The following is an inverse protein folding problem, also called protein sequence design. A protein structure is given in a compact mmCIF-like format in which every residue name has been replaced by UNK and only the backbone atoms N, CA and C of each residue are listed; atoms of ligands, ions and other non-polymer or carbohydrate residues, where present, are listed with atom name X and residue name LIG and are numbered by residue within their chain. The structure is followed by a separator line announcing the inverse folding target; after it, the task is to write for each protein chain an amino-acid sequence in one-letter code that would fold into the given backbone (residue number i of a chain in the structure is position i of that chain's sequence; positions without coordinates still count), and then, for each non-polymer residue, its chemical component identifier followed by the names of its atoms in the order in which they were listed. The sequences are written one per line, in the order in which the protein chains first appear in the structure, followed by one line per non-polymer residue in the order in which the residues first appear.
data_IF_327835764175
#
_entry.id   IF_327835764175
#
_cell.length_a   1.000
_cell.length_b   1.000
_cell.length_c   1.000
_cell.angle_alpha   90.00
_cell.angle_beta   90.00
_cell.angle_gamma   90.00
#
_symmetry.space_group_name_H-M   'P 1'
#
loop_
_entity.id
_entity.type
_entity.pdbx_description
1 polymer ?
#
# COMPACT_ATOMS: atom_id res chain seq x y z
N UNK A 1 3.09 -16.18 18.04
CA UNK A 1 4.37 -16.05 17.62
C UNK A 1 4.48 -14.66 16.79
N UNK A 2 4.29 -13.11 17.07
CA UNK A 2 3.59 -12.05 17.13
C UNK A 2 3.19 -12.09 15.38
N UNK A 3 2.22 -11.66 15.31
CA UNK A 3 2.09 -11.02 13.40
C UNK A 3 3.15 -10.06 12.84
N UNK A 4 3.74 -10.34 12.01
CA UNK A 4 4.43 -9.51 11.25
C UNK A 4 4.48 -8.57 10.56
N UNK A 5 4.74 -7.02 10.47
CA UNK A 5 4.27 -6.06 9.89
C UNK A 5 4.86 -5.35 8.89
N UNK A 6 4.81 -5.63 7.68
CA UNK A 6 5.53 -4.55 6.40
C UNK A 6 5.05 -3.40 6.20
N UNK A 7 5.39 -2.18 6.13
CA UNK A 7 4.82 -1.19 5.13
C UNK A 7 4.74 -1.35 3.89
N UNK A 8 3.54 -0.97 3.37
CA UNK A 8 4.03 -0.69 1.64
C UNK A 8 4.46 0.64 1.65
N UNK A 9 4.99 0.37 0.13
CA UNK A 9 5.19 1.53 -0.24
C UNK A 9 4.01 2.76 -1.38
N UNK A 10 3.66 3.56 -0.25
CA UNK A 10 2.59 4.69 -1.07
C UNK A 10 2.74 5.22 -2.07
N UNK A 11 4.22 5.61 -2.17
CA UNK A 11 4.63 6.79 -2.95
C UNK A 11 4.94 7.74 -2.83
N UNK A 12 5.26 8.91 -3.51
CA UNK A 12 4.80 10.28 -3.73
C UNK A 12 3.06 10.90 -3.28
N UNK A 13 2.27 9.96 -3.71
CA UNK A 13 1.09 10.58 -3.73
C UNK A 13 0.49 10.65 -2.83
N UNK A 14 0.94 10.32 -1.44
CA UNK A 14 0.05 10.97 0.56
C UNK A 14 1.31 12.58 0.48
N UNK A 15 2.63 12.77 -0.31
CA UNK A 15 3.18 14.46 -0.14
C UNK A 15 2.51 15.01 -1.29
N UNK A 16 1.86 14.74 -2.50
CA UNK A 16 1.09 15.17 -3.31
C UNK A 16 -0.41 15.82 -2.57
N UNK A 17 -0.91 14.74 -2.07
CA UNK A 17 -1.89 14.77 -1.49
C UNK A 17 -2.26 15.88 -0.03
N UNK A 18 -0.91 15.73 0.68
CA UNK A 18 -0.40 16.66 1.55
C UNK A 18 -0.65 18.19 1.38
N UNK A 19 0.49 18.95 0.07
CA UNK A 19 0.23 19.58 -0.73
C UNK A 19 -0.84 20.40 -1.08
N UNK A 20 -1.90 19.08 -1.45
CA UNK A 20 -2.95 19.59 -2.21
C UNK A 20 -4.43 19.87 -1.27
N UNK A 21 -4.27 19.40 0.16
CA UNK A 21 -4.81 19.86 1.30
C UNK A 21 -4.60 21.12 1.37
N UNK A 22 -3.45 21.46 1.45
CA UNK A 22 -3.07 23.32 1.77
C UNK A 22 -3.72 24.17 0.83
N UNK A 23 -3.51 23.76 -0.54
CA UNK A 23 -4.11 24.47 -1.89
C UNK A 23 -5.85 25.00 -0.70
N UNK A 24 -6.16 23.45 -0.50
CA UNK A 24 -7.82 23.38 -0.45
C UNK A 24 -8.04 23.96 0.46
N UNK A 25 -7.27 24.11 1.74
CA UNK A 25 -7.99 24.86 2.97
C UNK A 25 -7.68 26.52 2.78
N UNK A 26 -6.71 26.72 1.94
CA UNK A 26 -6.57 28.16 1.24
C UNK A 26 -8.05 28.60 0.54
N UNK A 27 -8.22 27.77 -0.25
CA UNK A 27 -9.08 28.45 -1.36
C UNK A 27 -10.84 28.29 0.05
N UNK A 28 -10.84 27.41 0.79
CA UNK A 28 -11.93 27.24 2.01
C UNK A 28 -11.93 28.56 2.50
N UNK A 29 -10.38 29.07 2.99
CA UNK A 29 -10.67 30.23 3.73
C UNK A 29 -10.77 31.53 2.65
N UNK A 30 -10.60 31.46 1.70
CA UNK A 30 -10.97 32.68 0.76
C UNK A 30 -12.61 32.60 0.47
N UNK A 31 -13.07 31.60 0.13
CA UNK A 31 -14.40 31.34 0.36
C UNK A 31 -15.40 31.63 1.19
N UNK A 32 -14.99 31.33 2.41
CA UNK A 32 -15.55 31.86 3.86
C UNK A 32 -15.21 33.35 4.00
N UNK A 33 -14.20 34.22 3.40
CA UNK A 33 -14.02 35.38 3.17
C UNK A 33 -15.22 36.45 2.95
N UNK A 34 -14.86 35.59 1.33
CA UNK A 34 -15.51 36.33 0.33
C UNK A 34 -17.46 36.46 -0.13
N UNK A 35 -17.60 35.62 0.75
CA UNK A 35 -19.33 34.92 1.26
C UNK A 35 -19.81 34.09 -0.23
N UNK A 36 -19.03 33.32 -1.30
CA UNK A 36 -19.47 32.98 -2.24
C UNK A 36 -20.49 31.51 -2.16
N UNK A 37 -21.78 31.39 -2.90
CA UNK A 37 -22.10 30.26 -3.03
C UNK A 37 -22.23 28.53 -2.58
N UNK A 38 -22.89 28.05 -2.75
CA UNK A 38 -23.37 26.52 -2.17
C UNK A 38 -22.54 25.84 -2.51
N UNK A 39 -22.19 26.13 -4.53
CA UNK A 39 -21.46 24.96 -5.23
C UNK A 39 -20.34 25.34 -4.88
N UNK A 40 -19.31 25.75 -4.01
CA UNK A 40 -18.13 25.74 -3.59
C UNK A 40 -18.11 24.58 -2.64
N UNK A 41 -19.05 24.68 -1.82
CA UNK A 41 -19.58 23.89 -0.66
C UNK A 41 -19.50 22.37 -0.99
N UNK A 42 -20.23 22.19 -2.17
CA UNK A 42 -21.37 20.94 -2.67
C UNK A 42 -19.81 20.40 -3.40
N UNK A 43 -19.19 20.99 -4.07
CA UNK A 43 -17.31 20.72 -4.51
C UNK A 43 -16.96 19.60 -4.13
N UNK A 44 -16.24 20.60 -2.58
CA UNK A 44 -15.79 20.84 -1.38
C UNK A 44 -15.78 19.25 -0.64
N UNK A 45 -17.14 19.41 -0.40
CA UNK A 45 -18.01 17.80 0.27
C UNK A 45 -17.44 16.21 -1.08
N UNK A 46 -17.75 16.90 -1.71
CA UNK A 46 -17.65 15.17 -2.94
C UNK A 46 -15.98 15.40 -2.76
N UNK A 47 -15.50 16.13 -2.94
CA UNK A 47 -13.41 16.42 -2.95
C UNK A 47 -13.26 15.62 -2.00
N UNK A 48 -13.63 16.01 -0.89
CA UNK A 48 -13.13 15.46 0.72
C UNK A 48 -13.58 13.93 0.93
N UNK A 49 -14.46 13.46 -0.03
CA UNK A 49 -14.98 12.23 -0.10
C UNK A 49 -14.04 11.22 -1.01
N UNK A 50 -14.12 11.45 -2.50
CA UNK A 50 -12.83 11.28 -3.17
C UNK A 50 -11.74 11.45 -2.55
N UNK A 51 -11.13 12.20 -2.25
CA UNK A 51 -9.70 11.72 -0.99
C UNK A 51 -9.33 11.47 -0.26
N UNK A 52 -10.55 10.65 0.52
CA UNK A 52 -10.88 9.88 1.92
C UNK A 52 -10.64 8.25 1.35
N UNK A 53 -11.21 8.47 -0.26
CA UNK A 53 -11.01 7.03 -0.72
C UNK A 53 -9.98 7.01 -1.67
N UNK A 54 -9.22 7.43 -2.18
CA UNK A 54 -8.09 7.78 -2.89
C UNK A 54 -6.89 7.12 -1.87
N UNK A 55 -6.96 7.58 -0.77
CA UNK A 55 -5.95 7.08 -0.20
C UNK A 55 -5.71 6.24 0.83
N UNK A 56 -5.59 4.50 -0.56
CA UNK A 56 -5.39 3.01 0.05
C UNK A 56 -4.01 3.48 0.33
N UNK A 57 -4.25 3.20 2.11
CA UNK A 57 -3.04 2.54 2.68
C UNK A 57 -2.62 1.08 3.11
N UNK A 58 -1.96 0.77 2.10
CA UNK A 58 -1.49 -0.79 2.50
C UNK A 58 -0.78 -1.10 3.06
N UNK A 59 -0.89 -2.34 3.80
CA UNK A 59 0.32 -3.09 4.69
C UNK A 59 0.27 -4.35 4.33
N UNK A 60 1.62 -4.90 4.19
CA UNK A 60 1.59 -6.64 4.06
C UNK A 60 1.51 -7.04 5.38
N UNK A 61 1.66 -8.39 6.01
CA UNK A 61 1.20 -8.93 7.35
C UNK A 61 1.69 -10.44 6.67
N UNK A 62 2.22 -11.03 7.69
CA UNK A 62 2.90 -12.47 7.76
C UNK A 62 2.17 -12.73 8.64
N UNK A 63 1.12 -13.36 8.68
CA UNK A 63 0.24 -14.22 9.83
C UNK A 63 0.65 -15.39 10.03
N UNK A 64 0.53 -15.91 11.57
CA UNK A 64 1.22 -17.15 12.06
C UNK A 64 0.89 -18.59 11.14
N UNK A 65 -0.21 -18.42 10.20
CA UNK A 65 -1.10 -19.38 9.32
C UNK A 65 -0.34 -19.71 7.90
N UNK A 66 0.98 -19.06 7.75
CA UNK A 66 2.03 -18.88 6.71
C UNK A 66 1.47 -18.02 5.79
N UNK A 67 0.25 -17.30 5.75
CA UNK A 67 -0.18 -16.49 4.91
C UNK A 67 0.17 -14.94 4.74
N UNK A 68 1.20 -14.35 3.33
CA UNK A 68 0.95 -13.40 3.40
C UNK A 68 -0.39 -12.36 2.93
N UNK A 69 -0.65 -11.80 3.94
CA UNK A 69 -1.79 -10.94 3.84
C UNK A 69 -1.91 -9.39 3.36
N UNK A 70 -1.69 -9.04 2.29
CA UNK A 70 -2.29 -7.56 1.75
C UNK A 70 -3.57 -7.00 2.56
N UNK A 71 -3.10 -6.02 3.71
CA UNK A 71 -4.10 -5.34 4.17
C UNK A 71 -4.50 -3.81 4.23
N UNK A 72 -5.66 -3.26 4.05
CA UNK A 72 -6.17 -2.26 3.92
C UNK A 72 -6.18 -1.70 4.88
N UNK A 73 -5.82 -0.36 5.76
CA UNK A 73 -6.10 0.27 6.75
C UNK A 73 -7.04 1.06 6.44
N UNK A 74 -7.25 2.01 5.51
CA UNK A 74 -8.97 2.12 4.90
C UNK A 74 -9.52 1.74 4.24
N UNK A 75 -10.93 0.71 5.01
CA UNK A 75 -11.68 -0.34 4.92
C UNK A 75 -12.65 0.55 4.12
N UNK A 76 -12.30 1.25 2.96
CA UNK A 76 -14.18 1.55 2.14
C UNK A 76 -14.37 0.63 1.02
N UNK A 77 -13.65 -0.16 0.48
CA UNK A 77 -14.16 -1.12 -0.54
C UNK A 77 -13.30 -2.33 -0.88
N UNK A 78 -12.20 -2.51 -0.57
CA UNK A 78 -10.68 -3.22 -0.61
C UNK A 78 -10.91 -4.37 0.56
N UNK A 79 -11.40 -5.83 -0.53
CA UNK A 79 -11.18 -7.11 0.15
C UNK A 79 -9.58 -7.43 0.31
N UNK A 80 -9.34 -7.65 1.77
CA UNK A 80 -7.97 -8.14 2.21
C UNK A 80 -7.39 -9.09 1.03
N UNK A 81 -6.43 -9.16 0.29
CA UNK A 81 -5.83 -10.47 -0.52
C UNK A 81 -5.06 -10.97 0.45
N UNK A 82 -5.20 -12.28 0.28
CA UNK A 82 -4.06 -13.59 0.64
C UNK A 82 -3.58 -14.49 0.01
N UNK A 83 -2.10 -14.45 0.59
CA UNK A 83 -0.97 -15.47 -0.40
C UNK A 83 -0.79 -16.27 0.01
N UNK A 84 -0.64 -18.09 0.31
CA UNK A 84 -0.26 -19.34 0.83
C UNK A 84 0.96 -18.86 0.80
N UNK A 85 1.83 -18.70 1.43
CA UNK A 85 3.48 -18.29 1.34
C UNK A 85 4.26 -20.18 1.24
N UNK A 86 3.44 -21.35 0.85
CA UNK A 86 3.36 -22.83 0.35
C UNK A 86 3.19 -22.34 -0.89
N UNK A 87 2.47 -21.33 -1.57
CA UNK A 87 2.10 -21.03 -3.57
C UNK A 87 3.26 -20.40 -4.24
N UNK A 88 4.20 -19.89 -2.86
CA UNK A 88 5.24 -19.13 -3.49
C UNK A 88 6.51 -19.79 -3.67
N UNK A 89 6.70 -20.08 -5.44
CA UNK A 89 7.78 -20.45 -5.37
C UNK A 89 8.90 -20.15 -5.87
N UNK A 90 8.80 -18.39 -6.32
CA UNK A 90 9.73 -17.56 -6.46
C UNK A 90 9.95 -16.54 -6.45
N UNK A 91 11.29 -15.48 -5.66
CA UNK A 91 11.15 -14.12 -5.67
C UNK A 91 11.97 -13.70 -6.72
N UNK A 92 11.69 -12.22 -7.08
CA UNK A 92 12.69 -11.62 -7.70
C UNK A 92 12.60 -9.87 -7.49
N UNK A 93 13.83 -9.59 -6.90
CA UNK A 93 13.85 -7.86 -6.72
C UNK A 93 14.10 -7.21 -7.83
N UNK A 94 12.86 -6.51 -8.01
CA UNK A 94 12.91 -5.88 -9.64
C UNK A 94 13.46 -4.70 -9.44
N UNK A 95 12.83 -3.81 -8.17
CA UNK A 95 13.77 -2.67 -7.57
C UNK A 95 13.62 -2.79 -6.18
N UNK A 96 14.33 -1.47 -5.72
CA UNK A 96 14.67 -0.83 -3.96
C UNK A 96 13.59 -0.99 -3.63
N UNK A 97 12.24 -0.80 -4.16
CA UNK A 97 10.81 -1.08 -3.38
C UNK A 97 9.91 -1.93 -3.91
N UNK A 98 10.15 -2.65 -5.19
CA UNK A 98 9.50 -3.47 -5.61
C UNK A 98 9.64 -5.00 -5.74
N UNK A 99 8.80 -5.96 -5.12
CA UNK A 99 9.29 -7.74 -4.98
C UNK A 99 8.41 -7.88 -5.98
N UNK A 100 8.78 -8.81 -6.64
CA UNK A 100 7.96 -9.98 -7.60
C UNK A 100 8.08 -11.44 -7.31
N UNK A 101 6.84 -11.78 -6.85
CA UNK A 101 6.49 -13.21 -6.14
C UNK A 101 6.03 -14.28 -7.24
N UNK A 102 6.37 -15.01 -7.42
CA UNK A 102 5.92 -15.89 -8.70
C UNK A 102 5.51 -17.59 -7.80
N UNK A 103 3.90 -17.29 -8.23
CA UNK A 103 3.12 -18.45 -6.98
C UNK A 103 2.90 -19.77 -8.13
N UNK A 104 2.52 -20.26 -7.91
CA UNK A 104 1.91 -21.59 -8.90
C UNK A 104 1.16 -21.10 -9.84
N UNK A 105 -0.10 -20.33 -9.52
CA UNK A 105 -0.73 -19.91 -10.71
C UNK A 105 -0.32 -18.35 -11.76
N UNK A 106 0.74 -17.71 -11.81
CA UNK A 106 1.17 -16.54 -12.28
C UNK A 106 2.18 -15.85 -11.25
N UNK A 107 1.55 -14.72 -11.38
CA UNK A 107 2.95 -14.05 -9.77
C UNK A 107 2.31 -12.57 -9.68
N UNK A 108 2.75 -11.72 -8.83
CA UNK A 108 2.35 -10.47 -8.08
C UNK A 108 3.39 -9.94 -7.75
N UNK A 109 3.51 -8.78 -8.17
CA UNK A 109 4.29 -7.70 -7.77
C UNK A 109 3.73 -6.88 -6.37
N UNK A 110 4.57 -7.32 -5.73
CA UNK A 110 4.38 -6.22 -4.63
C UNK A 110 5.47 -4.92 -4.00
N UNK A 111 4.88 -4.20 -3.66
CA UNK A 111 5.59 -2.25 -3.70
C UNK A 111 5.86 -2.34 -2.16
N UNK A 112 6.90 -2.67 -2.14
CA UNK A 112 6.97 -2.55 -0.35
C UNK A 112 8.08 -1.32 -0.02
N UNK A 113 7.65 -0.97 0.93
CA UNK A 113 9.06 0.24 1.76
C UNK A 113 10.14 -0.50 1.86
N UNK A 114 10.88 0.38 1.15
CA UNK A 114 12.96 0.06 1.02
C UNK A 114 13.42 -0.18 2.26
N UNK A 115 12.97 0.19 3.70
CA UNK A 115 13.26 -0.34 4.77
C UNK A 115 12.56 -1.55 4.78
N UNK A 116 12.00 -2.04 4.65
CA UNK A 116 11.22 -3.32 5.06
C UNK A 116 11.63 -4.37 4.01
N UNK A 117 11.97 -4.16 3.06
CA UNK A 117 11.68 -5.06 1.54
C UNK A 117 12.51 -6.18 2.10
N UNK A 118 14.10 -6.22 2.72
CA UNK A 118 15.13 -7.19 2.74
C UNK A 118 14.63 -8.17 4.29
N UNK A 119 14.01 -7.36 5.14
CA UNK A 119 13.29 -8.00 5.84
C UNK A 119 12.02 -8.80 5.91
N UNK A 120 11.42 -8.47 4.87
CA UNK A 120 10.56 -9.26 4.13
C UNK A 120 11.07 -10.49 3.64
N UNK A 121 11.69 -10.16 2.78
CA UNK A 121 12.73 -11.14 1.69
C UNK A 121 12.98 -12.34 2.76
N UNK A 122 13.64 -11.76 4.02
CA UNK A 122 14.08 -12.64 5.04
C UNK A 122 13.15 -13.41 5.69
N UNK A 123 12.31 -13.17 6.21
CA UNK A 123 11.27 -13.60 6.73
C UNK A 123 10.34 -14.93 5.77
N UNK A 124 10.31 -14.40 4.11
CA UNK A 124 9.40 -15.51 3.24
C UNK A 124 10.62 -16.58 3.24
N UNK A 125 11.79 -16.11 3.44
CA UNK A 125 12.78 -17.16 3.05
C UNK A 125 12.63 -18.68 4.49
N UNK A 126 12.92 -17.42 5.54
CA UNK A 126 12.63 -18.72 7.11
C UNK A 126 11.52 -19.63 7.20
N UNK A 127 9.79 -18.82 6.54
CA UNK A 127 8.76 -19.43 6.96
C UNK A 127 9.01 -20.68 5.60
N UNK A 128 9.59 -20.77 4.53
CA UNK A 128 9.42 -21.32 3.12
C UNK A 128 10.86 -20.97 2.38
N UNK A 129 12.16 -22.73 3.08
CA UNK A 129 13.46 -22.27 2.61
C UNK A 129 13.39 -22.55 1.13
N UNK A 130 12.42 -23.39 0.20
CA UNK A 130 12.40 -23.84 -0.76
C UNK A 130 12.02 -22.70 -1.88
N UNK A 131 11.90 -21.20 -1.51
CA UNK A 131 11.56 -20.56 -2.24
C UNK A 131 12.82 -19.64 -3.41
N UNK A 132 12.73 -19.83 -4.31
CA UNK A 132 14.46 -19.71 -5.29
C UNK A 132 13.81 -17.54 -5.28
N UNK A 133 15.21 -17.58 -4.99
CA UNK A 133 15.68 -16.09 -5.76
C UNK A 133 16.61 -16.36 -6.44
N UNK A 134 16.20 -15.56 -8.11
CA UNK A 134 17.50 -15.86 -8.89
C UNK A 134 18.65 -15.23 -8.56
N UNK A 135 19.95 -15.32 -8.61
CA UNK A 135 21.16 -14.53 -8.13
C UNK A 135 21.04 -13.37 -9.01
N UNK A 136 21.26 -11.96 -8.59
CA UNK A 136 21.10 -10.71 -9.53
C UNK A 136 22.31 -10.97 -10.75
N UNK A 137 21.79 -11.03 -11.63
CA UNK A 137 22.83 -10.35 -12.74
C UNK A 137 23.44 -9.61 -12.71
#
# INVERSE_FOLDING_TARGET
MDEKKYKANNGLSNIFWGIFIIILLVFIIDGIINSERIWTNILYIVFAVIFSISTTIKEYVITELNFLEVRFILKFFAKNKRIAIGDIIGMKKLKKNQLRIDLVRGFEILRVKESDIDALIAELKDRNPRIKMPEEE
#
